data_IF_254818634518
#
_entry.id   IF_254818634518
#
_cell.length_a   1.000
_cell.length_b   1.000
_cell.length_c   1.000
_cell.angle_alpha   90.00
_cell.angle_beta   90.00
_cell.angle_gamma   90.00
#
_symmetry.space_group_name_H-M   'P 1'
#
loop_
_entity.id
_entity.type
_entity.pdbx_description
1 polymer ?
#
# COMPACT_ATOMS: atom_id res chain seq x y z
N UNK A 1 -16.21 2.08 -53.99
CA UNK A 1 -15.04 3.46 -53.62
C UNK A 1 -15.51 4.24 -52.72
N UNK A 2 -14.19 3.93 -51.44
CA UNK A 2 -14.96 4.81 -50.41
C UNK A 2 -13.96 5.14 -49.93
N UNK A 3 -13.91 6.94 -49.88
CA UNK A 3 -12.54 7.19 -49.22
C UNK A 3 -12.37 7.31 -48.09
N UNK A 4 -11.28 6.95 -47.91
CA UNK A 4 -10.21 7.43 -46.52
C UNK A 4 -10.35 8.43 -45.80
N UNK A 5 -11.13 8.18 -44.46
CA UNK A 5 -11.28 9.24 -43.56
C UNK A 5 -9.73 9.42 -42.74
N UNK A 6 -9.09 10.09 -42.89
CA UNK A 6 -7.66 10.84 -42.26
C UNK A 6 -8.55 10.97 -40.97
N UNK A 7 -7.76 10.07 -39.89
CA UNK A 7 -7.86 10.89 -38.54
C UNK A 7 -6.70 11.30 -38.08
N UNK A 8 -6.20 12.68 -38.31
CA UNK A 8 -5.68 13.87 -37.68
C UNK A 8 -5.35 13.40 -35.80
N UNK A 9 -4.48 12.64 -35.58
CA UNK A 9 -4.17 12.58 -33.77
C UNK A 9 -2.99 14.18 -33.54
N UNK A 10 -4.06 15.17 -32.62
CA UNK A 10 -3.32 16.39 -32.68
C UNK A 10 -2.48 16.06 -31.55
N UNK A 11 -2.14 14.99 -30.30
CA UNK A 11 -1.48 14.87 -29.34
C UNK A 11 -0.16 13.75 -29.51
N UNK A 12 1.11 14.38 -30.43
CA UNK A 12 2.27 14.08 -30.51
C UNK A 12 3.03 13.61 -29.16
N UNK A 13 3.01 12.65 -28.22
CA UNK A 13 3.44 12.74 -26.86
C UNK A 13 4.66 11.94 -27.13
N UNK A 14 6.05 12.86 -26.77
CA UNK A 14 7.04 12.45 -27.20
C UNK A 14 7.30 11.50 -25.04
N UNK A 15 7.59 10.46 -25.21
CA UNK A 15 7.80 9.94 -24.08
C UNK A 15 9.28 10.51 -24.05
N UNK A 16 9.84 10.93 -23.07
CA UNK A 16 10.82 10.97 -22.55
C UNK A 16 11.53 10.12 -21.62
N UNK A 17 11.79 8.70 -21.50
CA UNK A 17 12.82 7.95 -20.81
C UNK A 17 13.37 8.93 -19.38
N UNK A 18 12.92 8.59 -18.34
CA UNK A 18 13.99 9.47 -17.16
C UNK A 18 14.70 7.88 -16.17
N UNK A 19 15.66 7.86 -16.15
CA UNK A 19 16.26 6.66 -15.84
C UNK A 19 16.53 7.10 -14.21
N UNK A 20 15.31 5.94 -13.52
CA UNK A 20 15.30 6.17 -11.72
C UNK A 20 16.76 5.35 -11.07
N UNK A 21 17.33 6.26 -10.26
CA UNK A 21 18.41 5.79 -9.24
C UNK A 21 18.09 5.49 -8.36
N UNK A 22 17.20 4.55 -7.93
CA UNK A 22 16.59 3.64 -7.02
C UNK A 22 15.56 2.90 -7.13
N UNK A 23 15.95 1.33 -8.58
CA UNK A 23 14.75 0.79 -8.60
C UNK A 23 13.64 0.38 -8.80
N UNK A 24 13.21 1.91 -8.43
CA UNK A 24 11.38 2.44 -8.82
C UNK A 24 11.05 2.08 -10.11
N UNK A 25 9.85 0.89 -10.69
CA UNK A 25 9.50 1.02 -12.20
C UNK A 25 8.99 2.30 -12.52
N UNK A 26 9.25 3.01 -14.14
CA UNK A 26 9.01 3.72 -14.16
C UNK A 26 7.49 4.88 -14.18
N UNK A 27 7.44 5.84 -13.48
CA UNK A 27 6.14 6.44 -13.58
C UNK A 27 5.51 7.26 -14.52
N UNK A 28 4.86 6.76 -15.50
CA UNK A 28 4.32 7.69 -16.25
C UNK A 28 3.72 9.20 -15.85
N UNK A 29 4.29 10.14 -15.95
CA UNK A 29 3.98 11.49 -15.50
C UNK A 29 3.41 11.92 -16.75
N UNK A 30 2.01 12.78 -17.35
CA UNK A 30 1.78 13.62 -18.71
C UNK A 30 2.34 14.75 -18.27
N UNK A 31 3.06 15.24 -19.60
CA UNK A 31 3.97 16.21 -19.52
C UNK A 31 2.61 17.30 -20.05
N UNK A 32 2.19 18.23 -18.98
CA UNK A 32 2.12 19.88 -19.56
C UNK A 32 2.70 20.97 -19.70
N UNK A 33 2.54 21.28 -21.06
CA UNK A 33 3.69 21.99 -22.25
C UNK A 33 3.60 23.26 -21.24
N UNK A 34 4.67 23.88 -20.35
CA UNK A 34 5.37 25.68 -19.44
C UNK A 34 5.67 25.97 -20.60
N UNK A 35 6.12 27.11 -21.10
CA UNK A 35 6.64 27.94 -22.01
C UNK A 35 8.25 28.35 -21.23
N UNK A 36 9.19 27.98 -21.69
CA UNK A 36 10.66 28.36 -21.39
C UNK A 36 10.52 29.66 -20.57
N UNK A 37 11.98 29.61 -19.66
CA UNK A 37 13.36 30.22 -19.38
C UNK A 37 13.87 30.08 -18.90
N UNK A 38 15.54 29.51 -19.51
CA UNK A 38 16.56 29.27 -19.18
C UNK A 38 16.91 28.53 -18.09
N UNK A 39 18.16 27.66 -18.47
CA UNK A 39 19.23 27.26 -17.83
C UNK A 39 19.25 27.43 -16.63
N UNK A 40 19.81 26.02 -15.81
CA UNK A 40 20.72 26.03 -14.91
C UNK A 40 20.34 25.36 -13.79
N UNK A 41 20.81 24.58 -12.82
CA UNK A 41 20.96 23.79 -11.48
C UNK A 41 19.77 23.01 -11.00
N UNK A 42 19.72 21.67 -10.88
CA UNK A 42 18.83 21.30 -10.18
C UNK A 42 18.96 21.03 -9.02
N UNK A 43 18.61 21.81 -8.46
CA UNK A 43 18.03 21.65 -6.81
C UNK A 43 16.64 22.07 -6.65
N UNK A 44 15.63 21.14 -6.04
CA UNK A 44 14.28 20.65 -6.07
C UNK A 44 13.54 22.46 -6.08
N UNK A 45 12.34 22.15 -6.22
CA UNK A 45 11.36 23.67 -6.41
C UNK A 45 10.71 23.93 -5.21
N UNK A 46 11.23 23.45 -3.97
CA UNK A 46 11.01 23.72 -2.49
C UNK A 46 11.56 24.34 -1.02
N UNK A 47 12.97 25.01 -2.22
CA UNK A 47 13.08 25.89 -1.41
C UNK A 47 12.38 27.26 -1.70
N UNK A 48 11.51 27.99 -1.21
CA UNK A 48 11.54 29.59 -0.71
C UNK A 48 9.78 29.15 -0.57
N UNK A 49 9.59 29.04 0.58
CA UNK A 49 8.33 29.60 1.25
C UNK A 49 8.66 29.77 2.76
N UNK A 50 9.86 30.57 3.22
CA UNK A 50 9.79 31.27 4.53
C UNK A 50 9.33 32.85 3.77
N UNK A 51 8.02 33.01 4.67
CA UNK A 51 7.64 33.86 4.80
C UNK A 51 5.83 33.63 5.36
N UNK A 52 5.79 32.80 6.39
CA UNK A 52 4.61 32.66 7.28
C UNK A 52 4.87 32.69 8.83
N UNK A 53 4.25 33.87 9.81
CA UNK A 53 4.54 33.57 10.72
C UNK A 53 3.20 32.67 11.41
N UNK A 54 3.47 31.52 11.38
CA UNK A 54 2.06 30.79 12.24
C UNK A 54 2.85 29.46 13.11
N UNK A 55 3.51 29.88 14.12
CA UNK A 55 4.13 29.11 14.74
C UNK A 55 2.37 28.53 15.79
N UNK A 56 1.99 27.46 15.62
CA UNK A 56 1.22 26.34 16.16
C UNK A 56 1.93 25.91 17.16
N UNK A 57 2.06 25.83 18.95
CA UNK A 57 2.98 24.94 19.45
C UNK A 57 2.12 23.61 19.30
N UNK A 58 3.56 22.75 19.46
CA UNK A 58 3.35 21.94 19.58
C UNK A 58 3.77 20.71 18.36
N UNK A 59 3.77 21.27 16.57
CA UNK A 59 4.18 20.58 15.71
C UNK A 59 5.87 19.78 16.02
N UNK A 60 6.07 18.62 15.85
CA UNK A 60 7.26 18.60 15.98
C UNK A 60 7.85 18.82 14.76
N UNK A 61 8.92 19.40 14.45
CA UNK A 61 9.17 19.89 12.56
C UNK A 61 10.14 18.45 12.76
N UNK A 62 9.67 17.23 11.94
CA UNK A 62 11.00 16.33 10.81
C UNK A 62 11.81 17.32 10.49
N UNK A 63 13.33 17.52 10.81
CA UNK A 63 14.20 18.12 9.58
C UNK A 63 14.21 17.24 8.04
N UNK A 64 14.02 17.99 7.11
CA UNK A 64 14.31 18.08 5.57
C UNK A 64 15.80 16.92 5.97
N UNK A 65 15.40 15.51 5.93
CA UNK A 65 16.12 14.79 5.90
C UNK A 65 16.55 14.66 4.17
N UNK A 66 18.30 15.10 4.73
CA UNK A 66 19.29 14.91 3.45
C UNK A 66 18.72 13.76 2.44
N UNK A 67 19.38 13.42 1.07
CA UNK A 67 19.04 12.81 -0.18
C UNK A 67 20.05 11.28 0.63
N UNK A 68 19.63 10.95 1.76
CA UNK A 68 20.04 9.28 1.91
C UNK A 68 18.72 8.82 1.85
N UNK A 69 18.58 7.61 1.67
CA UNK A 69 17.23 6.60 1.48
C UNK A 69 17.39 6.43 2.43
N UNK A 70 16.51 7.24 3.82
CA UNK A 70 15.52 6.59 4.90
C UNK A 70 14.67 5.75 4.97
N UNK A 71 14.76 4.79 4.79
CA UNK A 71 13.77 3.74 4.72
C UNK A 71 13.21 3.92 5.93
N UNK A 72 11.42 4.11 5.61
CA UNK A 72 10.68 4.29 6.59
C UNK A 72 10.67 3.69 8.06
N UNK A 73 10.70 4.10 9.34
CA UNK A 73 10.35 2.95 10.06
C UNK A 73 8.79 2.26 10.22
N UNK A 74 8.85 0.97 10.27
CA UNK A 74 7.84 0.37 10.00
C UNK A 74 7.06 -0.07 11.74
N UNK A 75 6.08 1.32 12.09
CA UNK A 75 5.41 0.90 13.44
C UNK A 75 4.29 1.69 13.40
N UNK A 76 3.30 1.54 14.47
CA UNK A 76 2.11 1.80 14.63
C UNK A 76 1.95 3.37 15.41
N UNK A 77 1.61 4.33 13.55
CA UNK A 77 1.87 5.49 14.06
C UNK A 77 0.26 6.29 14.75
N UNK A 78 -0.48 5.48 14.79
CA UNK A 78 -2.02 5.57 15.38
C UNK A 78 -1.44 6.58 16.44
N UNK A 79 -2.83 7.19 17.01
CA UNK A 79 -3.99 7.74 16.09
C UNK A 79 -3.68 9.09 15.28
N UNK A 80 -2.28 9.56 15.24
CA UNK A 80 -1.99 10.93 14.70
C UNK A 80 -2.47 11.33 13.35
N UNK A 81 -2.41 12.10 12.74
CA UNK A 81 -2.37 12.23 11.05
C UNK A 81 -0.80 12.02 10.51
N UNK A 82 -1.39 11.05 9.57
CA UNK A 82 0.13 10.53 9.20
C UNK A 82 0.22 10.43 7.20
N UNK A 83 0.77 10.44 7.17
CA UNK A 83 1.49 10.41 5.65
C UNK A 83 2.92 9.15 5.10
N UNK A 84 2.38 8.23 4.34
CA UNK A 84 3.64 7.67 3.76
C UNK A 84 3.50 7.03 2.49
N UNK A 85 4.59 6.83 1.98
CA UNK A 85 4.19 5.52 0.87
C UNK A 85 4.23 4.42 1.36
N UNK A 86 2.93 3.67 1.07
CA UNK A 86 2.51 2.50 1.37
C UNK A 86 2.66 1.72 0.29
N UNK A 87 3.43 1.82 -0.48
CA UNK A 87 4.18 0.77 -1.66
C UNK A 87 5.21 0.17 -1.18
N UNK A 88 6.30 1.22 -0.41
CA UNK A 88 7.75 0.98 0.01
C UNK A 88 7.60 0.74 1.31
N UNK A 89 6.54 0.94 2.36
CA UNK A 89 6.07 0.52 3.35
C UNK A 89 5.78 -1.15 3.34
N UNK A 90 4.81 -1.50 2.84
CA UNK A 90 4.82 -2.84 2.39
C UNK A 90 5.97 -3.81 1.89
N UNK A 91 6.42 -2.97 1.21
CA UNK A 91 7.73 -3.56 0.21
C UNK A 91 9.31 -3.80 1.57
N UNK A 92 8.80 -3.08 2.25
CA UNK A 92 10.37 -3.14 3.51
C UNK A 92 9.73 -4.30 4.37
N UNK A 93 8.34 -4.67 4.29
CA UNK A 93 7.83 -5.00 5.75
C UNK A 93 7.96 -6.93 5.86
N UNK A 94 8.32 -7.55 6.46
CA UNK A 94 8.91 -8.72 6.09
C UNK A 94 7.88 -9.36 7.47
N UNK A 95 7.38 -8.73 8.27
CA UNK A 95 6.70 -9.37 9.27
C UNK A 95 5.64 -10.23 8.80
N UNK A 96 4.93 -11.28 9.51
CA UNK A 96 3.85 -11.94 8.80
C UNK A 96 2.23 -10.20 9.19
N UNK A 97 2.51 -9.52 9.89
CA UNK A 97 1.41 -8.76 10.28
C UNK A 97 2.41 -7.75 11.28
N UNK A 98 1.96 -6.43 10.85
CA UNK A 98 2.45 -4.88 11.61
C UNK A 98 1.51 -3.93 11.13
N UNK A 99 0.93 -3.90 12.76
CA UNK A 99 -0.22 -2.55 12.52
C UNK A 99 0.80 -1.41 12.21
N UNK A 100 0.33 -0.80 11.04
CA UNK A 100 1.03 0.64 10.73
C UNK A 100 0.48 2.02 11.50
N UNK A 101 -1.15 1.60 11.21
CA UNK A 101 -1.42 2.99 11.91
C UNK A 101 -2.97 2.10 12.16
N UNK A 102 -3.30 2.96 13.59
CA UNK A 102 -4.92 2.08 14.60
C UNK A 102 -5.53 3.42 15.01
N UNK A 103 -6.75 4.13 14.37
CA UNK A 103 -7.24 4.80 14.63
C UNK A 103 -8.81 4.51 15.55
N UNK A 104 -9.49 5.27 15.57
CA UNK A 104 -10.90 4.99 16.45
C UNK A 104 -12.15 3.97 15.39
N UNK A 105 -12.12 4.43 13.98
CA UNK A 105 -12.71 3.61 13.10
C UNK A 105 -12.11 2.98 12.02
N UNK A 106 -10.51 2.84 11.64
CA UNK A 106 -9.80 2.68 10.68
C UNK A 106 -8.61 2.10 11.22
N UNK A 107 -7.74 0.55 10.72
CA UNK A 107 -6.56 0.37 11.27
C UNK A 107 -6.20 0.26 9.54
N UNK A 108 -4.88 0.47 9.70
CA UNK A 108 -3.91 -0.20 8.44
C UNK A 108 -2.79 -1.51 9.07
N UNK A 109 -2.79 -2.34 8.07
CA UNK A 109 -1.48 -3.35 8.87
C UNK A 109 -0.83 -3.96 7.78
N UNK A 110 0.07 -3.91 7.83
CA UNK A 110 0.95 -4.63 6.75
C UNK A 110 0.80 -6.04 6.38
N UNK A 111 1.41 -6.87 5.71
CA UNK A 111 1.45 -8.15 6.21
C UNK A 111 2.52 -8.35 4.80
N UNK A 112 3.54 -9.85 5.02
CA UNK A 112 4.52 -10.82 4.15
C UNK A 112 4.06 -11.75 4.44
N UNK A 113 3.50 -12.34 3.27
CA UNK A 113 3.01 -13.66 3.27
C UNK A 113 4.03 -15.12 2.40
N UNK A 114 4.84 -15.74 3.14
CA UNK A 114 5.89 -16.79 2.52
C UNK A 114 4.87 -17.65 1.69
N UNK A 115 5.72 -17.88 0.33
CA UNK A 115 5.53 -18.87 -0.55
C UNK A 115 5.09 -20.05 0.15
N UNK A 116 3.73 -20.75 -0.16
CA UNK A 116 2.71 -21.78 0.23
C UNK A 116 2.09 -21.04 1.51
N UNK A 117 2.45 -20.28 2.44
CA UNK A 117 1.83 -19.80 3.77
C UNK A 117 0.17 -18.64 3.03
N UNK A 118 -0.40 -18.48 3.99
CA UNK A 118 -2.08 -18.07 3.87
C UNK A 118 -2.17 -16.73 4.92
N UNK A 119 -2.93 -16.60 4.83
CA UNK A 119 -3.51 -15.15 5.87
C UNK A 119 -4.28 -16.05 7.00
N UNK A 120 -4.68 -17.31 7.14
CA UNK A 120 -5.44 -18.00 7.57
C UNK A 120 -6.90 -18.16 7.17
N UNK A 121 -7.47 -18.80 7.77
CA UNK A 121 -9.19 -18.83 7.29
C UNK A 121 -9.88 -18.72 9.04
N UNK A 122 -10.20 -17.29 7.83
CA UNK A 122 -10.89 -16.42 9.27
C UNK A 122 -12.35 -15.69 9.04
N UNK A 123 -13.05 -14.80 9.99
CA UNK A 123 -14.32 -14.45 9.30
C UNK A 123 -14.18 -13.28 10.42
N UNK A 124 -14.81 -12.03 10.01
CA UNK A 124 -15.19 -10.90 11.21
C UNK A 124 -16.21 -10.20 11.34
N UNK A 125 -16.90 -10.70 11.88
CA UNK A 125 -18.88 -10.53 12.18
C UNK A 125 -19.25 -9.29 11.71
N UNK A 126 -18.74 -8.20 12.67
CA UNK A 126 -18.95 -6.64 12.91
C UNK A 126 -17.99 -5.83 11.86
N UNK A 127 -16.93 -6.11 11.32
CA UNK A 127 -16.33 -5.31 10.50
C UNK A 127 -15.98 -5.98 8.52
N UNK A 128 -15.76 -4.85 7.62
CA UNK A 128 -15.57 -4.71 6.64
C UNK A 128 -13.99 -5.13 6.45
N UNK A 129 -13.13 -5.58 5.65
CA UNK A 129 -11.58 -5.68 5.58
C UNK A 129 -11.86 -5.21 3.70
N UNK A 130 -10.54 -4.31 3.90
CA UNK A 130 -9.63 -4.19 2.40
C UNK A 130 -8.80 -4.80 2.41
N UNK A 131 -8.16 -5.72 1.16
CA UNK A 131 -6.95 -5.68 1.15
C UNK A 131 -6.46 -5.45 -0.31
N UNK A 132 -5.43 -5.17 -0.12
CA UNK A 132 -4.36 -4.59 -1.74
C UNK A 132 -2.84 -5.33 -1.70
N UNK A 133 -2.91 -5.84 -2.98
CA UNK A 133 -1.66 -6.62 -2.81
C UNK A 133 -0.57 -5.69 -3.26
N UNK A 134 0.42 -5.55 -3.11
CA UNK A 134 1.44 -5.15 -3.89
C UNK A 134 2.32 -5.32 -4.64
N UNK A 135 3.02 -6.90 -4.17
CA UNK A 135 4.07 -7.98 -4.88
C UNK A 135 3.64 -8.96 -4.79
N UNK A 136 3.46 -9.68 -5.92
CA UNK A 136 3.26 -11.13 -6.01
C UNK A 136 1.80 -11.77 -6.19
N UNK A 137 1.72 -12.53 -6.15
CA UNK A 137 0.19 -13.74 -6.91
C UNK A 137 -0.04 -14.82 -5.86
N UNK A 138 -1.38 -14.51 -5.73
CA UNK A 138 -2.49 -15.78 -5.01
C UNK A 138 -3.15 -16.64 -5.74
N UNK A 139 -4.31 -17.07 -4.54
CA UNK A 139 -5.65 -17.37 -4.35
C UNK A 139 -6.46 -16.84 -3.51
N UNK A 140 -7.54 -16.16 -3.51
CA UNK A 140 -8.50 -15.22 -2.47
C UNK A 140 -9.73 -16.64 -2.51
N UNK A 141 -10.06 -16.92 -1.44
CA UNK A 141 -11.42 -17.42 -1.48
C UNK A 141 -12.32 -16.76 -0.05
N UNK A 142 -13.56 -17.40 -0.69
CA UNK A 142 -14.37 -16.66 0.63
C UNK A 142 -15.68 -17.46 0.29
N UNK A 143 -16.67 -17.34 1.23
CA UNK A 143 -17.76 -18.07 1.71
C UNK A 143 -18.92 -17.75 2.66
N UNK A 144 -19.82 -17.78 2.73
CA UNK A 144 -20.82 -17.70 3.77
C UNK A 144 -20.49 -18.74 4.87
N UNK A 145 -19.76 -19.85 4.78
CA UNK A 145 -19.34 -20.93 5.54
C UNK A 145 -18.34 -21.04 5.85
N UNK A 146 -17.09 -21.43 6.86
CA UNK A 146 -15.94 -22.24 6.28
C UNK A 146 -15.78 -22.91 5.78
N UNK A 147 -16.73 -24.31 5.28
CA UNK A 147 -16.43 -25.52 4.84
C UNK A 147 -17.26 -25.49 3.51
N UNK A 148 -17.35 -24.01 2.77
CA UNK A 148 -18.24 -23.32 1.58
C UNK A 148 -17.80 -22.31 1.34
N UNK A 149 -15.94 -21.88 0.32
CA UNK A 149 -15.50 -20.91 0.01
C UNK A 149 -15.92 -20.62 -1.55
N UNK A 150 -17.27 -20.19 -2.31
CA UNK A 150 -17.48 -20.52 -2.92
C UNK A 150 -16.91 -19.50 -4.40
N UNK A 151 -16.44 -18.47 -3.49
CA UNK A 151 -15.92 -17.17 -4.63
C UNK A 151 -14.46 -18.05 -4.48
N UNK A 152 -13.85 -18.20 -5.63
CA UNK A 152 -12.51 -17.85 -5.72
C UNK A 152 -11.60 -17.41 -6.88
N UNK A 153 -10.72 -16.61 -6.68
CA UNK A 153 -9.80 -15.80 -7.48
C UNK A 153 -8.48 -16.24 -7.68
N UNK A 154 -7.97 -15.83 -8.86
CA UNK A 154 -6.42 -15.76 -8.92
C UNK A 154 -6.35 -14.11 -8.45
N UNK A 155 -5.19 -13.39 -7.76
CA UNK A 155 -4.62 -12.19 -7.64
C UNK A 155 -3.10 -12.04 -8.07
N UNK A 156 -3.28 -10.80 -8.20
CA UNK A 156 -1.90 -10.47 -8.02
C UNK A 156 -1.70 -8.74 -7.69
N UNK A 157 -0.45 -8.18 -7.74
CA UNK A 157 -0.09 -7.22 -7.78
C UNK A 157 -1.19 -6.21 -8.57
N UNK A 158 -1.15 -4.97 -7.73
CA UNK A 158 -2.09 -4.65 -7.85
C UNK A 158 -3.83 -4.68 -7.55
N UNK A 159 -4.09 -5.75 -7.42
CA UNK A 159 -5.41 -6.36 -6.95
C UNK A 159 -5.87 -5.53 -5.89
N UNK A 160 -7.09 -5.60 -5.45
CA UNK A 160 -7.59 -5.27 -4.59
C UNK A 160 -8.47 -6.30 -4.45
N UNK A 161 -8.91 -6.52 -2.38
CA UNK A 161 -9.99 -7.91 -2.43
C UNK A 161 -10.51 -7.06 -1.23
N UNK A 162 -12.07 -6.94 -1.17
CA UNK A 162 -13.26 -6.20 -0.72
C UNK A 162 -14.06 -7.62 0.02
N UNK A 163 -13.82 -7.62 1.52
CA UNK A 163 -14.36 -8.75 2.49
C UNK A 163 -15.26 -7.87 3.36
N UNK A 164 -16.61 -8.39 2.96
CA UNK A 164 -17.64 -7.92 3.73
C UNK A 164 -18.01 -8.62 4.89
N UNK A 165 -18.01 -7.78 6.19
CA UNK A 165 -18.31 -8.19 7.24
C UNK A 165 -18.96 -9.94 7.43
N UNK A 166 -18.65 -10.79 8.44
CA UNK A 166 -19.60 -12.25 7.87
C UNK A 166 -19.09 -12.92 6.84
N UNK A 167 -18.08 -12.60 5.72
CA UNK A 167 -17.75 -13.50 5.19
C UNK A 167 -16.00 -14.15 5.56
N UNK A 168 -16.41 -15.72 5.48
CA UNK A 168 -15.49 -16.35 5.69
C UNK A 168 -14.53 -16.37 4.70
N UNK A 169 -13.16 -16.09 4.77
CA UNK A 169 -11.76 -15.98 3.68
C UNK A 169 -10.62 -16.09 4.00
N UNK A 170 -9.98 -16.86 3.37
CA UNK A 170 -8.66 -17.20 3.03
C UNK A 170 -7.99 -16.46 2.06
N UNK A 171 -6.53 -15.75 2.01
CA UNK A 171 -5.50 -15.01 1.04
C UNK A 171 -4.19 -16.38 0.87
N UNK A 172 -4.32 -17.20 -0.64
CA UNK A 172 -3.31 -18.65 -0.47
C UNK A 172 -1.87 -17.78 -1.39
N UNK A 173 -0.51 -17.77 -0.67
CA UNK A 173 0.17 -17.44 -1.46
C UNK A 173 0.48 -18.59 -2.37
N UNK A 174 0.47 -18.78 -3.51
CA UNK A 174 0.56 -19.53 -4.52
C UNK A 174 1.78 -19.41 -5.71
N UNK A 175 2.44 -18.64 -5.47
CA UNK A 175 3.74 -17.70 -6.22
C UNK A 175 4.82 -18.35 -5.23
N UNK A 176 6.47 -17.93 -5.80
CA UNK A 176 7.87 -18.18 -5.54
C UNK A 176 7.88 -17.01 -4.63
N UNK A 177 7.85 -16.10 -4.08
CA UNK A 177 7.85 -15.31 -3.76
C UNK A 177 6.98 -14.72 -2.72
N UNK A 178 7.28 -13.94 -1.85
CA UNK A 178 6.05 -13.29 -0.44
C UNK A 178 5.47 -12.53 -1.26
N UNK A 179 3.73 -12.60 -0.91
CA UNK A 179 3.28 -11.52 -1.31
C UNK A 179 3.00 -10.56 0.05
N UNK A 180 3.19 -9.36 -0.54
CA UNK A 180 3.37 -7.93 0.21
C UNK A 180 2.14 -7.46 0.24
N UNK A 181 1.94 -7.04 0.71
CA UNK A 181 0.08 -6.26 0.86
C UNK A 181 -0.22 -5.30 2.27
N UNK A 182 -1.05 -4.69 2.10
CA UNK A 182 -1.70 -3.79 3.41
C UNK A 182 -2.92 -4.03 2.90
N UNK A 183 -3.70 -4.25 4.47
CA UNK A 183 -4.90 -4.35 5.28
C UNK A 183 -5.38 -3.48 5.84
N UNK A 184 -7.22 -2.80 5.22
CA UNK A 184 -7.88 -1.89 6.36
C UNK A 184 -8.84 -2.42 6.96
N UNK A 185 -8.71 -2.48 8.24
CA UNK A 185 -10.07 -3.08 8.83
C UNK A 185 -10.73 -1.87 9.55
N UNK A 186 -12.27 -1.81 9.44
CA UNK A 186 -13.01 -1.11 9.78
C UNK A 186 -14.36 -1.72 10.21
N UNK A 187 -14.76 -1.19 11.47
CA UNK A 187 -13.22 -0.73 12.50
C UNK A 187 -12.24 -1.76 12.89
N UNK A 188 -11.27 -1.27 13.56
CA UNK A 188 -9.65 -1.65 13.79
C UNK A 188 -9.82 -2.97 14.35
N UNK A 189 -9.53 -4.00 13.99
CA UNK A 189 -9.56 -5.49 14.26
C UNK A 189 -8.42 -6.01 15.88
N UNK A 190 -7.16 -5.61 15.46
CA UNK A 190 -6.36 -5.41 16.04
C UNK A 190 -5.61 -4.65 17.10
N UNK A 191 -5.53 -4.91 18.76
CA UNK A 191 -4.57 -3.87 19.38
C UNK A 191 -3.54 -3.24 18.82
N UNK A 192 -3.49 -1.21 19.32
CA UNK A 192 -2.52 -0.62 18.91
C UNK A 192 -1.23 -0.96 19.32
N UNK A 193 -0.62 -0.98 17.66
CA UNK A 193 1.62 -1.72 17.81
C UNK A 193 1.41 -3.14 17.78
N UNK A 194 0.16 -4.18 17.38
CA UNK A 194 0.16 -5.32 17.02
C UNK A 194 1.61 -5.81 16.05
N UNK A 195 2.43 -6.21 16.54
CA UNK A 195 3.35 -7.49 15.22
C UNK A 195 3.54 -8.27 15.42
N UNK A 196 3.29 -9.35 14.74
CA UNK A 196 3.59 -10.69 14.70
C UNK A 196 4.32 -11.23 13.30
N UNK A 197 5.53 -11.76 14.20
CA UNK A 197 6.79 -12.26 13.22
C UNK A 197 6.24 -12.88 12.34
N UNK A 198 5.28 -14.27 12.55
CA UNK A 198 5.33 -15.20 12.35
C UNK A 198 4.00 -15.52 11.90
N UNK A 199 3.16 -16.57 11.07
CA UNK A 199 2.11 -17.11 11.29
C UNK A 199 1.57 -17.24 12.75
N UNK A 200 2.74 -18.48 12.83
CA UNK A 200 2.30 -19.23 14.15
C UNK A 200 2.64 -18.08 15.66
N UNK A 201 2.79 -16.91 15.70
CA UNK A 201 2.41 -15.95 16.35
C UNK A 201 0.86 -15.36 16.16
N UNK A 202 0.61 -14.86 15.21
CA UNK A 202 -0.86 -14.43 15.04
C UNK A 202 -1.73 -15.48 15.34
N UNK A 203 -1.36 -16.90 15.02
CA UNK A 203 -2.54 -17.86 15.87
C UNK A 203 -2.09 -18.17 17.17
N UNK A 204 -1.16 -17.87 17.70
CA UNK A 204 -1.29 -18.07 19.25
C UNK A 204 -2.45 -16.44 19.85
N UNK A 205 -1.85 -15.66 19.12
CA UNK A 205 -2.88 -14.71 19.83
C UNK A 205 -3.84 -14.37 19.47
N UNK A 206 -4.72 -14.97 18.60
CA UNK A 206 -6.21 -15.11 18.15
C UNK A 206 -7.19 -16.43 19.06
N UNK A 207 -5.91 -17.40 19.85
CA UNK A 207 -6.54 -18.26 20.71
C UNK A 207 -7.22 -17.37 22.51
N UNK A 208 -6.62 -16.24 22.37
CA UNK A 208 -7.08 -15.46 23.81
C UNK A 208 -8.03 -14.41 23.82
N UNK A 209 -9.14 -14.65 22.61
CA UNK A 209 -10.40 -14.05 22.09
C UNK A 209 -11.73 -14.98 23.02
#
# INVERSE_FOLDING_TARGET
MDPMLNMYNPYGLNNAYLPSHCGKKPVYSPAYPYMGYGMDQFCSPYQSLSHYPFSAPGQQYMPAGGCGCDRPVIQDYGPAPFVMDIEEAAMQNNTFRTALWTGKHLQVTLMSIRPGEDIGLEMHPELDQFIRIENGHGIVMMGDTKDRLDFRRHVNDDYIIIIPAGKWHNLINTGHEPIKLYSIYAPPEHPHGTVHQTKADAEAAGHHH
#
